data_IF_146501688257
#
_entry.id   IF_146501688257
#
_cell.length_a   1.000
_cell.length_b   1.000
_cell.length_c   1.000
_cell.angle_alpha   90.00
_cell.angle_beta   90.00
_cell.angle_gamma   90.00
#
_symmetry.space_group_name_H-M   'P 1'
#
loop_
_entity.id
_entity.type
_entity.pdbx_description
1 polymer ?
#
# COMPACT_ATOMS: atom_id res chain seq x y z
N UNK A 1 10.04 -5.21 6.14
CA UNK A 1 7.93 -4.84 6.51
C UNK A 1 6.94 -5.63 5.72
N UNK A 2 6.68 -4.84 4.22
CA UNK A 2 5.94 -5.23 3.21
C UNK A 2 6.36 -7.16 3.23
N UNK A 3 7.16 -7.52 3.26
CA UNK A 3 7.31 -9.27 2.97
C UNK A 3 6.31 -9.64 3.70
N UNK A 4 6.58 -9.34 5.26
CA UNK A 4 6.03 -10.11 6.38
C UNK A 4 4.20 -9.52 6.16
N UNK A 5 3.74 -8.79 5.88
CA UNK A 5 2.60 -8.60 5.24
C UNK A 5 2.16 -9.22 3.89
N UNK A 6 2.55 -9.24 3.32
CA UNK A 6 2.77 -10.82 2.30
C UNK A 6 2.38 -11.90 2.42
N UNK A 7 3.70 -12.31 3.50
CA UNK A 7 3.96 -13.46 3.83
C UNK A 7 2.50 -13.71 4.80
N UNK A 8 1.96 -13.28 5.29
CA UNK A 8 0.34 -12.77 6.20
C UNK A 8 -0.64 -12.74 5.41
N UNK A 9 -0.89 -13.05 4.08
CA UNK A 9 -1.49 -12.36 3.44
C UNK A 9 -2.64 -10.87 3.46
N UNK A 10 -2.01 -9.98 4.29
CA UNK A 10 -2.30 -8.50 4.52
C UNK A 10 -2.12 -7.42 3.36
N UNK A 11 -1.33 -7.91 2.45
CA UNK A 11 -1.23 -7.22 1.07
C UNK A 11 -0.66 -8.41 -0.11
N UNK A 12 -1.00 -7.87 -1.30
CA UNK A 12 -0.81 -8.23 -2.29
C UNK A 12 -0.03 -7.23 -3.84
N UNK A 13 0.71 -7.36 -4.11
CA UNK A 13 1.02 -6.39 -5.51
C UNK A 13 0.17 -6.88 -6.77
N UNK A 14 0.00 -5.78 -7.20
CA UNK A 14 -1.45 -5.11 -8.44
C UNK A 14 -0.40 -5.04 -9.86
N UNK A 15 -0.99 -5.42 -10.20
CA UNK A 15 -0.72 -4.80 -12.48
C UNK A 15 -2.13 -4.52 -13.15
N UNK A 16 -3.26 -4.06 -12.62
CA UNK A 16 -4.12 -3.72 -12.85
C UNK A 16 -3.95 -1.85 -13.54
N UNK A 17 -4.39 -2.13 -14.82
CA UNK A 17 -4.03 -0.05 -15.33
C UNK A 17 -5.01 0.43 -14.02
N UNK A 18 -4.03 1.14 -13.75
CA UNK A 18 -4.52 2.67 -13.12
C UNK A 18 -5.81 2.94 -12.78
N UNK A 19 -6.39 3.30 -14.14
CA UNK A 19 -8.09 3.94 -14.09
C UNK A 19 -9.14 2.33 -14.24
N UNK A 20 -8.55 0.90 -14.45
CA UNK A 20 -9.45 -0.05 -14.33
C UNK A 20 -9.34 -0.41 -12.47
N UNK A 21 -8.19 -0.07 -12.08
CA UNK A 21 -8.55 -0.08 -10.36
C UNK A 21 -8.74 0.99 -9.99
N UNK A 22 -9.08 2.04 -10.26
CA UNK A 22 -9.30 3.11 -9.60
C UNK A 22 -11.09 2.44 -9.63
N UNK A 23 -11.65 2.16 -10.63
CA UNK A 23 -13.14 1.99 -11.00
C UNK A 23 -13.55 0.72 -10.10
N UNK A 24 -13.00 -0.20 -10.52
CA UNK A 24 -12.86 -1.52 -9.85
C UNK A 24 -12.99 -1.37 -7.87
N UNK A 25 -12.30 -0.45 -7.21
CA UNK A 25 -12.52 0.06 -5.90
C UNK A 25 -13.22 0.77 -5.43
N UNK A 26 -14.05 1.68 -6.70
CA UNK A 26 -15.39 2.29 -6.24
C UNK A 26 -16.61 1.99 -6.71
N UNK A 27 -16.42 0.86 -7.54
CA UNK A 27 -17.66 -0.63 -7.59
C UNK A 27 -17.68 -1.42 -6.30
N UNK A 28 -16.26 -1.80 -5.38
CA UNK A 28 -16.42 -2.64 -4.88
C UNK A 28 -16.04 -3.90 -5.96
N UNK A 29 -15.63 -3.76 -6.75
CA UNK A 29 -14.93 -5.36 -7.31
C UNK A 29 -13.45 -5.45 -6.91
N UNK A 30 -13.41 -7.33 -6.33
CA UNK A 30 -11.63 -7.45 -6.55
C UNK A 30 -11.25 -7.03 -6.94
N UNK A 31 -9.40 -6.93 -7.21
CA UNK A 31 -8.88 -6.86 -8.38
C UNK A 31 -8.74 -8.41 -8.53
N UNK A 32 -8.26 -8.71 -9.60
CA UNK A 32 -7.64 -10.22 -10.51
C UNK A 32 -6.41 -10.80 -9.95
N UNK A 33 -5.68 -9.83 -9.12
CA UNK A 33 -4.33 -10.19 -8.07
C UNK A 33 -4.76 -10.14 -7.01
N UNK A 34 -5.93 -10.06 -6.31
CA UNK A 34 -6.10 -9.74 -4.76
C UNK A 34 -6.06 -11.30 -4.79
N UNK A 35 -6.35 -12.44 -4.88
CA UNK A 35 -6.02 -14.03 -4.32
C UNK A 35 -4.57 -14.70 -5.04
N UNK A 36 -3.87 -13.54 -5.93
CA UNK A 36 -2.31 -14.12 -5.67
C UNK A 36 -2.02 -15.06 -4.69
N UNK A 37 -1.00 -16.26 -4.67
CA UNK A 37 -0.71 -16.74 -3.44
C UNK A 37 0.57 -16.07 -3.25
N UNK A 38 0.82 -16.04 -2.09
CA UNK A 38 2.63 -15.43 -1.52
C UNK A 38 3.44 -15.78 -2.04
N UNK A 39 3.72 -16.43 -2.65
CA UNK A 39 4.95 -16.89 -3.50
C UNK A 39 5.02 -16.02 -4.63
N UNK A 40 3.77 -15.95 -5.24
CA UNK A 40 3.48 -15.47 -6.73
C UNK A 40 4.12 -13.38 -6.27
N UNK A 41 3.11 -13.03 -4.98
CA UNK A 41 2.97 -11.94 -4.83
C UNK A 41 4.53 -11.25 -4.61
N UNK A 42 5.41 -12.43 -4.17
CA UNK A 42 6.86 -12.15 -3.35
C UNK A 42 7.95 -12.07 -4.78
N UNK A 43 7.68 -12.74 -5.84
CA UNK A 43 8.20 -12.36 -7.20
C UNK A 43 8.03 -11.12 -7.74
N UNK A 44 6.38 -11.01 -7.70
CA UNK A 44 6.20 -9.30 -8.39
C UNK A 44 7.10 -8.25 -7.21
N UNK A 45 6.71 -8.08 -6.29
CA UNK A 45 7.58 -7.80 -5.16
C UNK A 45 9.14 -7.24 -5.24
N UNK A 46 10.23 -8.47 -5.92
CA UNK A 46 11.34 -8.20 -5.73
C UNK A 46 11.33 -8.00 -7.82
N UNK A 47 10.90 -8.02 -8.61
CA UNK A 47 10.33 -7.03 -9.99
C UNK A 47 10.15 -5.47 -9.69
N UNK A 48 9.17 -5.44 -8.64
CA UNK A 48 9.04 -3.97 -8.40
C UNK A 48 10.57 -3.31 -7.91
N UNK A 49 11.06 -3.79 -6.85
CA UNK A 49 12.41 -3.54 -6.68
C UNK A 49 13.20 -3.55 -7.62
N UNK A 50 13.64 -4.31 -8.28
CA UNK A 50 14.23 -4.55 -9.83
C UNK A 50 14.01 -3.08 -10.38
N UNK A 51 12.70 -3.10 -10.82
CA UNK A 51 13.15 -2.14 -11.61
C UNK A 51 12.52 -2.48 -12.75
N UNK A 52 11.78 -4.01 -12.93
CA UNK A 52 11.62 -4.65 -14.38
C UNK A 52 10.81 -4.15 -15.26
N UNK A 53 9.98 -4.47 -16.52
CA UNK A 53 9.17 -3.71 -17.11
C UNK A 53 8.21 -4.25 -16.47
N UNK A 54 7.81 -5.08 -15.88
CA UNK A 54 6.27 -5.66 -15.25
C UNK A 54 6.20 -4.47 -14.11
N UNK A 55 7.73 -4.65 -13.14
CA UNK A 55 7.75 -4.39 -11.32
C UNK A 55 7.25 -3.11 -11.73
N UNK A 56 7.58 -2.23 -12.97
CA UNK A 56 7.37 -0.70 -12.87
C UNK A 56 5.55 -0.30 -12.65
N UNK A 57 4.73 -0.91 -13.74
CA UNK A 57 3.72 -1.48 -13.70
C UNK A 57 2.31 -1.48 -12.39
N UNK A 58 3.47 -2.12 -11.38
CA UNK A 58 2.99 -2.67 -9.95
C UNK A 58 2.42 -1.92 -9.16
N UNK A 59 1.76 -2.04 -8.22
CA UNK A 59 2.00 -1.54 -7.04
C UNK A 59 1.15 -2.54 -6.05
N UNK A 60 1.71 -2.32 -4.62
CA UNK A 60 1.53 -2.90 -3.47
C UNK A 60 0.09 -2.15 -3.14
N UNK A 61 -0.72 -3.54 -2.97
CA UNK A 61 -2.14 -2.88 -2.06
C UNK A 61 -2.17 -3.92 -0.56
N UNK A 62 -3.11 -2.71 0.14
CA UNK A 62 -3.43 -4.15 1.41
C UNK A 62 -4.49 -4.53 1.22
N UNK A 63 -4.19 -5.56 1.69
CA UNK A 63 -6.08 -6.77 1.40
C UNK A 63 -6.60 -6.45 2.85
N UNK A 64 -8.14 -5.23 2.89
CA UNK A 64 -8.63 -4.77 3.36
C UNK A 64 -9.94 -5.28 2.93
N UNK A 65 -11.37 -4.94 3.10
CA UNK A 65 -12.44 -4.88 2.79
C UNK A 65 -12.94 -3.95 1.75
N UNK A 66 -12.83 -4.66 0.57
CA UNK A 66 -13.48 -3.94 -0.27
C UNK A 66 -14.95 -3.74 -0.46
N UNK A 67 -16.13 -4.26 0.54
CA UNK A 67 -16.97 -3.86 0.22
C UNK A 67 -17.45 -2.81 1.20
N UNK A 68 -16.11 -2.07 2.16
CA UNK A 68 -16.94 -1.09 3.33
C UNK A 68 -17.20 0.17 2.71
N UNK A 69 -17.80 0.41 3.36
CA UNK A 69 -18.91 1.76 2.95
C UNK A 69 -17.85 2.96 2.72
N UNK A 70 -17.04 2.68 3.74
CA UNK A 70 -15.78 3.73 3.79
C UNK A 70 -14.24 3.93 2.49
N UNK A 71 -14.73 4.25 1.06
CA UNK A 71 -14.39 3.58 -0.01
C UNK A 71 -12.57 3.84 0.21
N UNK A 72 -11.89 4.34 1.43
CA UNK A 72 -10.85 4.75 1.83
C UNK A 72 -10.25 3.34 2.26
N UNK A 73 -10.56 2.69 3.08
CA UNK A 73 -10.28 1.01 3.56
C UNK A 73 -10.33 0.12 2.25
N UNK A 74 -11.20 0.00 0.83
CA UNK A 74 -11.22 -0.83 -0.08
C UNK A 74 -9.64 -0.70 -0.44
N UNK A 75 -9.16 -1.66 -0.22
CA UNK A 75 -7.54 -2.37 -0.58
C UNK A 75 -6.73 -1.15 -0.53
N UNK A 76 -6.68 -0.22 0.06
CA UNK A 76 -5.25 1.18 -0.29
C UNK A 76 -3.83 0.44 -0.93
N UNK A 77 -3.21 1.73 -1.57
CA UNK A 77 -1.81 1.48 -2.06
C UNK A 77 -1.12 1.60 -1.09
N UNK A 78 0.01 0.74 -1.09
CA UNK A 78 0.84 0.87 0.24
C UNK A 78 2.06 1.34 -0.62
N UNK A 79 2.62 1.00 -1.79
CA UNK A 79 3.84 0.98 -2.16
C UNK A 79 3.67 1.17 -3.87
N UNK A 80 3.96 2.51 -4.50
CA UNK A 80 4.08 2.55 -5.92
C UNK A 80 5.80 2.25 -6.37
N UNK A 81 5.59 2.51 -7.47
CA UNK A 81 7.19 2.40 -8.37
C UNK A 81 7.65 3.82 -8.46
N UNK A 82 8.28 4.63 -8.15
CA UNK A 82 8.93 5.74 -9.04
C UNK A 82 10.52 5.53 -9.55
N UNK A 83 10.35 5.73 -10.84
CA UNK A 83 12.20 6.02 -11.51
C UNK A 83 12.55 7.18 -11.36
N UNK A 84 11.75 8.38 -10.54
CA UNK A 84 12.68 9.81 -10.39
C UNK A 84 13.66 9.48 -9.20
N UNK A 85 14.69 10.00 -9.26
CA UNK A 85 15.55 9.70 -8.30
C UNK A 85 15.39 10.81 -6.97
N UNK A 86 15.28 10.46 -6.09
CA UNK A 86 15.14 11.26 -4.84
C UNK A 86 16.09 12.19 -3.98
N UNK A 87 15.70 13.55 -3.76
CA UNK A 87 16.66 14.16 -3.48
C UNK A 87 17.58 14.31 -2.87
N UNK A 88 17.26 13.47 -1.65
CA UNK A 88 18.27 12.85 -0.75
C UNK A 88 18.91 11.87 -0.67
N UNK A 89 18.28 10.86 -1.05
CA UNK A 89 18.79 9.48 -1.31
C UNK A 89 19.36 9.06 -2.87
N UNK A 90 19.00 9.81 -3.72
CA UNK A 90 19.14 9.11 -5.11
C UNK A 90 18.28 8.12 -5.85
N UNK A 91 18.67 7.57 -6.11
CA UNK A 91 18.59 5.98 -7.17
C UNK A 91 18.45 5.03 -6.04
N UNK A 92 18.92 5.06 -4.78
CA UNK A 92 18.87 4.12 -3.84
C UNK A 92 17.64 3.18 -3.64
N UNK A 93 16.75 3.69 -3.98
CA UNK A 93 15.35 3.41 -4.20
C UNK A 93 14.11 3.68 -4.73
N UNK A 94 13.40 2.30 -5.68
CA UNK A 94 12.68 2.63 -6.67
C UNK A 94 11.24 2.75 -6.24
N UNK A 95 10.92 2.29 -5.41
CA UNK A 95 9.76 2.01 -4.68
C UNK A 95 9.26 2.56 -3.54
N UNK A 96 8.43 3.58 -3.37
CA UNK A 96 8.10 4.74 -2.57
C UNK A 96 6.92 4.37 -1.86
N UNK A 97 6.61 4.61 -0.38
CA UNK A 97 5.30 3.94 0.23
C UNK A 97 4.39 5.44 -0.65
N UNK A 98 3.22 5.27 -0.08
CA UNK A 98 1.55 6.10 -0.23
C UNK A 98 1.71 6.93 1.40
N UNK A 99 1.74 8.22 1.20
CA UNK A 99 1.60 9.00 2.15
C UNK A 99 0.55 8.54 3.08
N UNK A 100 -0.55 7.80 3.24
CA UNK A 100 -1.42 7.32 3.64
C UNK A 100 -1.10 5.73 4.73
N UNK A 101 0.07 5.44 4.19
CA UNK A 101 0.73 3.78 4.45
C UNK A 101 1.65 4.42 5.30
N UNK A 102 2.71 5.45 5.03
CA UNK A 102 3.72 6.04 5.59
C UNK A 102 3.21 6.54 6.92
N UNK A 103 2.75 7.39 6.91
CA UNK A 103 2.29 8.25 8.01
C UNK A 103 1.71 7.86 9.26
N UNK A 104 0.90 6.57 9.36
CA UNK A 104 0.69 6.12 10.94
C UNK A 104 2.17 5.52 11.37
N UNK A 105 2.90 5.11 10.74
CA UNK A 105 4.02 4.39 10.48
C UNK A 105 5.00 5.31 11.44
N UNK A 106 5.40 6.26 10.92
CA UNK A 106 6.18 7.25 10.83
C UNK A 106 5.94 7.66 12.65
N UNK A 107 4.44 7.88 12.75
CA UNK A 107 3.72 8.45 14.41
C UNK A 107 4.40 7.69 14.81
N UNK A 108 4.16 5.99 14.78
CA UNK A 108 4.26 5.17 15.77
C UNK A 108 5.69 5.18 15.69
N UNK A 109 6.28 4.57 15.46
CA UNK A 109 8.03 4.40 15.66
C UNK A 109 8.46 6.35 16.00
N UNK A 110 8.20 7.38 15.86
CA UNK A 110 8.49 8.49 17.18
C UNK A 110 7.95 8.75 18.13
N UNK A 111 6.71 7.70 18.23
CA UNK A 111 5.81 7.98 19.33
C UNK A 111 4.77 9.21 19.90
N UNK A 112 4.38 9.76 18.44
CA UNK A 112 3.67 10.37 18.93
C UNK A 112 2.02 9.93 19.52
N UNK A 113 1.89 10.74 20.04
CA UNK A 113 0.48 10.61 20.81
C UNK A 113 -0.63 11.07 20.79
N UNK A 114 -0.75 12.17 20.27
CA UNK A 114 -1.83 12.96 19.51
C UNK A 114 -1.33 13.27 17.78
N UNK A 115 -1.90 12.84 17.15
CA UNK A 115 -2.00 13.15 15.91
C UNK A 115 -2.71 14.19 15.64
N UNK A 116 -2.47 15.40 15.21
CA UNK A 116 -3.76 16.10 14.71
C UNK A 116 -3.29 16.63 12.65
N UNK A 117 -4.67 15.94 12.25
CA UNK A 117 -5.16 16.29 10.94
C UNK A 117 -5.67 17.25 10.86
N UNK A 118 -5.53 17.69 9.90
CA UNK A 118 -6.85 18.74 9.33
C UNK A 118 -8.49 17.76 8.91
N UNK A 119 -9.18 18.53 8.75
CA UNK A 119 -11.05 17.55 8.14
C UNK A 119 -10.80 16.88 7.20
N UNK A 120 -9.78 17.16 6.00
CA UNK A 120 -10.26 16.73 5.04
C UNK A 120 -9.77 15.37 4.96
N UNK A 121 -8.78 14.78 5.86
CA UNK A 121 -8.21 13.51 6.41
C UNK A 121 -9.51 12.72 7.09
N UNK A 122 -10.42 13.08 7.78
CA UNK A 122 -11.20 12.25 8.42
C UNK A 122 -11.57 11.02 8.17
N UNK A 123 -12.05 10.86 6.77
CA UNK A 123 -12.44 9.41 6.60
C UNK A 123 -11.02 8.36 6.13
N UNK A 124 -9.97 8.75 7.06
CA UNK A 124 -8.53 7.82 6.75
C UNK A 124 -8.52 7.58 8.02
N UNK A 125 -8.87 8.02 8.81
CA UNK A 125 -8.71 8.03 10.38
C UNK A 125 -8.55 6.57 10.54
N UNK A 126 -9.62 5.76 10.15
CA UNK A 126 -9.68 4.24 10.28
C UNK A 126 -9.14 3.62 10.12
N UNK A 127 -8.18 4.21 8.77
CA UNK A 127 -7.21 3.37 8.27
C UNK A 127 -5.95 3.31 9.30
N UNK A 128 -5.63 4.54 9.56
CA UNK A 128 -4.77 4.87 10.79
C UNK A 128 -4.73 4.20 11.90
N UNK A 129 -5.61 3.82 12.47
CA UNK A 129 -6.03 2.76 13.82
C UNK A 129 -5.65 1.00 13.72
N UNK A 130 -6.09 1.35 12.35
CA UNK A 130 -5.71 -0.74 11.80
C UNK A 130 -4.67 -0.71 11.84
N UNK A 131 -3.36 0.11 11.37
CA UNK A 131 -2.29 -0.34 10.92
C UNK A 131 -1.06 -0.12 12.13
N UNK A 132 -1.59 1.26 12.52
CA UNK A 132 -0.82 1.23 13.97
C UNK A 132 -1.22 -0.01 15.03
N UNK A 133 -2.12 -0.48 15.67
CA UNK A 133 -2.57 -1.81 15.99
C UNK A 133 -2.37 -3.40 15.52
N UNK A 134 -1.48 -3.05 14.10
CA UNK A 134 -0.79 -4.43 13.92
C UNK A 134 -0.16 -4.55 14.52
N UNK A 135 0.51 -6.05 15.25
CA UNK A 135 1.22 -6.31 16.25
C UNK A 135 2.78 -6.22 15.68
N UNK A 136 3.21 -5.75 14.61
CA UNK A 136 3.88 -6.19 13.35
C UNK A 136 4.59 -5.15 13.36
N UNK A 137 4.74 -4.15 14.14
CA UNK A 137 5.92 -3.12 14.88
C UNK A 137 7.07 -3.81 15.41
#
# INVERSE_FOLDING_TARGET
MTENLIQQGKAYVDDTQKEQMQKERMDGIESKCRNNSSEDNMKLWKEMIAGSERGIHCCVRGKLDMQDQNKTLRDPVYYHYNSNPHHRIGSMYKVYPAYNFACPFVDAIEGITHAFWSSEYHDRNSRGYGIAKSPTL
#
